data_IF_463724768906
#
_entry.id   IF_463724768906
#
_cell.length_a   1.000
_cell.length_b   1.000
_cell.length_c   1.000
_cell.angle_alpha   90.00
_cell.angle_beta   90.00
_cell.angle_gamma   90.00
#
_symmetry.space_group_name_H-M   'P 1'
#
loop_
_entity.id
_entity.type
_entity.pdbx_description
1 polymer ?
#
# COMPACT_ATOMS: atom_id res chain seq x y z
N UNK A 1 -37.01 3.32 21.93
CA UNK A 1 -36.13 3.97 20.32
C UNK A 1 -34.88 4.16 20.86
N UNK A 2 -34.35 4.64 21.68
CA UNK A 2 -32.62 4.90 22.05
C UNK A 2 -31.75 3.74 21.98
N UNK A 3 -32.19 2.60 21.97
CA UNK A 3 -31.56 1.23 21.86
C UNK A 3 -30.86 0.71 20.81
N UNK A 4 -31.69 1.67 19.42
CA UNK A 4 -31.58 1.15 18.26
C UNK A 4 -29.87 1.71 17.72
N UNK A 5 -29.50 2.82 18.36
CA UNK A 5 -28.36 3.38 17.91
C UNK A 5 -26.69 2.76 18.13
N UNK A 6 -27.19 1.92 19.22
CA UNK A 6 -25.83 1.11 19.92
C UNK A 6 -25.47 -0.85 18.91
N UNK A 7 -26.39 -0.44 17.51
CA UNK A 7 -26.03 -1.80 16.62
C UNK A 7 -25.11 -1.75 15.52
N UNK A 8 -24.37 -0.64 15.93
CA UNK A 8 -23.16 -0.47 15.13
C UNK A 8 -21.96 -1.51 15.41
N UNK A 9 -21.28 -2.36 14.89
CA UNK A 9 -20.48 -3.25 15.58
C UNK A 9 -19.23 -2.64 15.68
N UNK A 10 -18.23 -2.86 16.47
CA UNK A 10 -17.10 -1.43 16.64
C UNK A 10 -16.28 -2.51 15.61
N UNK A 11 -16.32 -3.47 15.08
CA UNK A 11 -15.44 -4.25 14.00
C UNK A 11 -15.73 -3.54 12.75
N UNK A 12 -17.24 -2.96 12.20
CA UNK A 12 -17.28 -2.24 11.34
C UNK A 12 -16.98 -0.65 11.09
N UNK A 13 -16.79 -0.12 12.45
CA UNK A 13 -15.98 1.11 12.43
C UNK A 13 -14.66 1.45 12.59
N UNK A 14 -14.06 0.42 13.33
CA UNK A 14 -12.56 0.06 12.77
C UNK A 14 -11.99 0.11 11.60
N UNK A 15 -12.38 -0.47 10.77
CA UNK A 15 -12.51 -1.73 9.75
C UNK A 15 -12.58 -0.07 8.65
N UNK A 16 -13.51 0.58 8.75
CA UNK A 16 -14.03 1.76 7.91
C UNK A 16 -12.88 3.03 8.11
N UNK A 17 -12.47 2.96 9.43
CA UNK A 17 -11.37 3.77 10.11
C UNK A 17 -10.42 3.10 9.30
N UNK A 18 -9.62 2.29 9.33
CA UNK A 18 -8.59 1.46 8.77
C UNK A 18 -8.69 1.66 7.10
N UNK A 19 -9.48 1.79 6.49
CA UNK A 19 -9.75 1.71 5.12
C UNK A 19 -9.39 3.13 4.74
N UNK A 20 -9.96 3.94 5.76
CA UNK A 20 -9.89 5.88 5.50
C UNK A 20 -8.12 6.02 5.86
N UNK A 21 -8.03 5.87 6.67
CA UNK A 21 -6.42 5.70 6.76
C UNK A 21 -5.36 5.03 5.90
N UNK A 22 -5.67 4.04 5.49
CA UNK A 22 -4.80 3.44 4.90
C UNK A 22 -4.94 4.17 3.23
N UNK A 23 -6.17 4.57 2.63
CA UNK A 23 -6.39 4.90 1.12
C UNK A 23 -5.58 6.39 1.55
N UNK A 24 -5.36 7.61 2.60
CA UNK A 24 -4.89 8.40 2.72
C UNK A 24 -3.39 8.33 2.71
N UNK A 25 -2.91 7.54 3.69
CA UNK A 25 -1.83 7.02 3.46
C UNK A 25 -1.06 6.70 1.84
N UNK A 26 -1.74 5.94 1.27
CA UNK A 26 -1.65 5.69 0.04
C UNK A 26 -1.02 6.64 -0.91
N UNK A 27 -2.35 7.62 -0.53
CA UNK A 27 -2.36 8.98 -1.84
C UNK A 27 -1.16 9.71 -1.05
N UNK A 28 -0.82 9.19 0.02
CA UNK A 28 0.23 10.68 0.69
C UNK A 28 1.98 10.02 0.13
N UNK A 29 1.44 8.39 0.17
CA UNK A 29 3.08 7.98 -0.22
C UNK A 29 3.12 7.52 -1.80
N UNK A 30 2.01 7.97 -2.41
CA UNK A 30 2.37 8.11 -3.72
C UNK A 30 2.94 9.23 -4.43
N UNK A 31 2.26 10.14 -3.98
CA UNK A 31 2.45 11.82 -3.95
C UNK A 31 3.69 11.96 -3.71
N UNK A 32 4.09 11.63 -2.22
CA UNK A 32 5.06 12.09 -1.92
C UNK A 32 6.53 11.46 -2.52
N UNK A 33 6.44 10.52 -2.93
CA UNK A 33 7.08 8.82 -3.31
C UNK A 33 7.80 9.77 -4.89
N UNK A 34 6.56 10.45 -5.47
CA UNK A 34 6.60 11.13 -7.06
C UNK A 34 7.62 12.04 -6.77
N UNK A 35 7.18 13.32 -5.90
CA UNK A 35 7.72 14.38 -5.65
C UNK A 35 9.25 13.64 -5.13
N UNK A 36 9.64 13.38 -4.22
CA UNK A 36 10.98 12.41 -4.02
C UNK A 36 11.90 12.11 -5.51
N UNK A 37 11.23 11.10 -6.18
CA UNK A 37 12.09 11.15 -7.58
C UNK A 37 12.11 12.30 -8.25
N UNK A 38 11.03 13.01 -8.47
CA UNK A 38 11.52 14.35 -9.47
C UNK A 38 12.52 15.22 -8.88
N UNK A 39 12.36 15.49 -7.51
CA UNK A 39 13.48 16.28 -6.93
C UNK A 39 15.11 15.45 -6.94
N UNK A 40 15.14 13.93 -6.93
CA UNK A 40 16.36 13.52 -7.31
C UNK A 40 16.94 13.28 -8.83
N UNK A 41 15.67 13.18 -9.25
CA UNK A 41 15.97 13.76 -10.96
C UNK A 41 16.67 14.63 -11.41
N UNK A 42 16.01 15.90 -10.88
CA UNK A 42 16.45 16.98 -10.98
C UNK A 42 17.98 17.39 -10.41
N UNK A 43 18.11 17.17 -9.07
CA UNK A 43 19.42 17.23 -9.04
C UNK A 43 20.49 16.65 -9.52
N UNK A 44 20.07 14.87 -10.32
CA UNK A 44 20.81 14.35 -11.65
C UNK A 44 20.86 14.65 -12.44
N UNK A 45 20.23 15.65 -13.14
CA UNK A 45 19.85 15.99 -14.34
C UNK A 45 19.40 14.93 -15.48
N UNK A 46 18.71 14.07 -15.10
CA UNK A 46 18.17 12.73 -15.90
C UNK A 46 17.43 12.79 -16.70
N UNK A 47 17.13 12.05 -17.76
CA UNK A 47 16.46 12.26 -19.08
C UNK A 47 15.20 12.63 -18.58
N UNK A 48 13.83 13.68 -19.19
CA UNK A 48 12.56 13.44 -19.22
C UNK A 48 12.20 12.20 -19.26
N UNK A 49 12.68 11.49 -20.30
CA UNK A 49 11.64 10.08 -20.45
C UNK A 49 12.29 9.25 -19.32
N UNK A 50 13.20 8.76 -19.05
CA UNK A 50 13.54 7.84 -17.52
C UNK A 50 13.21 8.36 -16.82
N UNK A 51 12.89 9.47 -16.12
CA UNK A 51 12.34 10.36 -14.99
C UNK A 51 10.55 9.76 -15.16
N UNK A 52 10.44 10.02 -16.23
CA UNK A 52 9.00 9.69 -16.36
C UNK A 52 8.66 7.86 -16.41
N UNK A 53 9.62 6.73 -16.56
CA UNK A 53 9.53 5.50 -16.50
C UNK A 53 9.67 5.27 -15.07
N UNK A 54 10.65 5.91 -14.16
CA UNK A 54 10.81 6.05 -12.87
C UNK A 54 9.14 6.16 -12.19
N UNK A 55 8.78 7.13 -12.41
CA UNK A 55 7.83 7.67 -12.00
C UNK A 55 6.45 6.48 -12.21
N UNK A 56 6.44 6.36 -13.41
CA UNK A 56 5.55 5.21 -13.26
C UNK A 56 5.75 3.76 -12.80
N UNK A 57 7.08 3.60 -12.70
CA UNK A 57 7.58 2.41 -11.26
C UNK A 57 7.27 1.93 -10.30
N UNK A 58 7.78 3.77 -10.07
CA UNK A 58 7.20 3.81 -8.47
C UNK A 58 6.10 3.58 -7.89
N UNK A 59 4.63 3.87 -8.77
CA UNK A 59 3.85 4.24 -8.61
C UNK A 59 2.81 2.73 -8.82
N UNK A 60 3.41 1.42 -9.41
CA UNK A 60 2.60 0.72 -9.77
C UNK A 60 2.61 0.05 -8.46
N UNK A 61 3.61 -0.17 -7.34
CA UNK A 61 2.14 -1.14 -5.93
C UNK A 61 1.30 0.01 -5.75
N UNK A 62 1.52 1.32 -5.87
CA UNK A 62 0.14 1.88 -5.13
C UNK A 62 -1.04 1.34 -5.67
N UNK A 63 -0.80 1.63 -7.62
CA UNK A 63 -1.89 1.14 -9.04
C UNK A 63 -2.70 0.07 -8.09
N UNK A 64 -1.28 -1.22 -8.14
CA UNK A 64 -1.84 -2.37 -7.42
C UNK A 64 -2.68 -2.39 -6.06
N UNK A 65 -2.54 -1.74 -4.86
CA UNK A 65 -3.02 -1.68 -3.97
C UNK A 65 -4.94 -0.64 -4.22
N UNK A 66 -4.70 0.15 -5.19
CA UNK A 66 -6.25 0.35 -5.66
C UNK A 66 -6.73 -0.35 -6.01
N UNK A 67 -6.51 -1.00 -6.96
CA UNK A 67 -6.95 -2.05 -8.03
C UNK A 67 -7.63 -3.45 -6.52
N UNK A 68 -6.46 -3.38 -5.85
CA UNK A 68 -6.91 -4.48 -5.27
C UNK A 68 -7.63 -4.32 -4.23
N UNK A 69 -7.65 -2.79 -3.82
CA UNK A 69 -9.09 -2.45 -2.29
C UNK A 69 -10.18 -2.08 -3.20
N UNK A 70 -10.28 -2.15 -4.39
CA UNK A 70 -12.15 -1.83 -5.31
C UNK A 70 -12.10 -3.34 -5.45
N UNK A 71 -11.42 -4.42 -6.19
CA UNK A 71 -11.75 -5.82 -5.95
C UNK A 71 -12.10 -6.37 -4.21
N UNK A 72 -11.48 -5.28 -3.64
CA UNK A 72 -11.77 -6.18 -2.10
C UNK A 72 -13.37 -6.01 -1.94
N UNK A 73 -14.37 -5.73 -2.03
CA UNK A 73 -15.53 -5.01 -1.52
C UNK A 73 -16.34 -6.43 -1.59
N UNK A 74 -16.05 -7.50 -2.06
CA UNK A 74 -16.37 -9.15 -1.38
C UNK A 74 -15.94 -9.68 -1.24
N UNK A 75 -14.75 -9.37 -0.93
CA UNK A 75 -13.80 -10.41 -0.24
C UNK A 75 -14.24 -10.10 1.64
N UNK A 76 -13.55 -10.89 2.70
CA UNK A 76 -13.66 -11.38 4.01
C UNK A 76 -13.45 -9.87 5.01
N UNK A 77 -14.18 -10.04 6.19
CA UNK A 77 -12.76 -8.78 7.10
C UNK A 77 -11.56 -9.10 7.22
N UNK A 78 -11.27 -10.24 7.38
CA UNK A 78 -9.94 -10.44 7.50
C UNK A 78 -8.88 -10.02 6.30
N UNK A 79 -9.40 -10.29 5.11
CA UNK A 79 -8.48 -10.35 3.74
C UNK A 79 -8.37 -8.63 3.78
N UNK A 80 -9.56 -7.69 4.10
CA UNK A 80 -9.34 -6.67 4.00
C UNK A 80 -8.76 -6.07 4.71
N UNK A 81 -8.87 -6.30 6.10
CA UNK A 81 -8.14 -5.23 7.08
C UNK A 81 -6.15 -6.19 6.96
N UNK A 82 -5.68 -7.02 6.11
CA UNK A 82 -4.57 -7.46 5.76
C UNK A 82 -4.39 -6.39 4.66
N UNK A 83 -5.60 -6.34 3.54
CA UNK A 83 -4.93 -5.55 2.83
C UNK A 83 -4.53 -3.62 3.07
N UNK A 84 -5.71 -3.66 3.92
CA UNK A 84 -5.45 -2.00 4.44
C UNK A 84 -3.99 -2.03 5.30
N UNK A 85 -4.03 -2.80 5.96
CA UNK A 85 -2.28 -3.10 7.08
C UNK A 85 -1.19 -3.11 5.51
N UNK A 86 -0.94 -3.85 4.56
CA UNK A 86 -0.34 -3.47 3.83
C UNK A 86 -0.01 -2.69 2.87
N UNK A 87 -1.04 -1.98 2.94
CA UNK A 87 -0.79 -0.67 1.67
C UNK A 87 -0.40 0.58 3.13
N UNK A 88 -0.69 0.66 4.42
CA UNK A 88 0.07 1.16 5.23
C UNK A 88 1.19 1.21 5.02
N UNK A 89 2.02 0.15 5.21
CA UNK A 89 3.26 -0.58 5.29
C UNK A 89 3.91 -0.06 4.26
N UNK A 90 3.60 -0.17 2.90
CA UNK A 90 3.98 0.17 1.49
C UNK A 90 4.34 1.12 1.52
N UNK A 91 3.13 2.21 2.30
CA UNK A 91 3.05 3.55 1.66
C UNK A 91 3.83 4.37 3.01
N UNK A 92 3.98 3.91 4.14
CA UNK A 92 4.88 4.78 5.46
C UNK A 92 6.60 4.14 5.29
N UNK A 93 6.71 2.93 4.27
CA UNK A 93 7.98 2.07 4.52
C UNK A 93 8.51 2.77 3.27
N UNK A 94 7.68 3.25 2.00
CA UNK A 94 8.33 3.92 0.64
C UNK A 94 8.37 5.36 0.88
N UNK A 95 7.73 6.26 1.86
CA UNK A 95 7.94 6.88 1.85
C UNK A 95 9.34 7.55 3.22
N UNK A 96 9.85 6.22 4.00
CA UNK A 96 10.75 6.68 4.81
C UNK A 96 11.73 6.51 3.95
N UNK A 97 11.79 5.32 3.19
CA UNK A 97 13.19 5.10 2.40
C UNK A 97 13.45 6.41 1.37
N UNK A 98 12.50 6.51 0.83
CA UNK A 98 12.86 7.90 -0.32
C UNK A 98 12.66 9.13 0.26
N UNK A 99 12.30 9.39 1.47
CA UNK A 99 12.54 10.55 2.08
C UNK A 99 13.88 10.67 2.63
N UNK A 100 14.45 9.36 3.48
CA UNK A 100 16.07 9.34 3.73
C UNK A 100 16.79 9.08 2.78
N UNK A 101 17.03 9.13 1.55
CA UNK A 101 17.39 9.22 0.13
C UNK A 101 17.29 10.73 -0.43
N UNK A 102 16.36 11.22 -0.29
CA UNK A 102 16.04 12.36 -0.83
C UNK A 102 16.67 13.41 0.15
N UNK A 103 16.97 13.42 1.10
CA UNK A 103 17.08 14.14 2.18
C UNK A 103 18.77 13.87 2.86
N UNK A 104 19.08 12.84 2.20
CA UNK A 104 20.72 12.55 2.35
C UNK A 104 21.67 12.91 1.23
N UNK A 105 22.92 12.93 1.19
CA UNK A 105 23.61 13.02 0.15
C UNK A 105 23.41 11.80 -0.27
N UNK A 106 23.41 12.21 -2.30
CA UNK A 106 22.91 11.33 -2.93
C UNK A 106 24.58 10.65 -3.42
N UNK A 107 24.35 9.17 -3.16
CA UNK A 107 25.79 8.09 -3.17
C UNK A 107 24.79 6.88 -4.25
N UNK A 108 25.92 6.41 -3.95
CA UNK A 108 25.36 5.46 -4.84
C UNK A 108 24.53 4.26 -4.83
N UNK A 109 24.29 4.33 -3.79
CA UNK A 109 23.14 3.64 -3.47
C UNK A 109 21.03 3.96 -3.89
N UNK A 110 21.60 5.08 -4.41
CA UNK A 110 20.31 5.61 -4.46
C UNK A 110 19.38 5.11 -5.31
N UNK A 111 20.53 4.64 -6.46
CA UNK A 111 19.50 4.31 -7.61
C UNK A 111 18.99 2.84 -7.67
N UNK A 112 19.84 2.33 -6.60
CA UNK A 112 19.38 0.43 -6.60
C UNK A 112 17.99 0.21 -5.30
N UNK A 113 18.04 1.33 -4.80
CA UNK A 113 16.92 1.73 -4.11
C UNK A 113 15.72 1.87 -5.04
N UNK A 114 15.46 2.50 -5.56
CA UNK A 114 14.38 3.37 -6.33
C UNK A 114 14.01 1.96 -7.57
N UNK A 115 14.88 1.17 -7.58
CA UNK A 115 14.77 -0.13 -8.39
C UNK A 115 13.97 -1.04 -7.55
N UNK A 116 14.90 -1.37 -6.55
CA UNK A 116 13.95 -2.49 -6.05
C UNK A 116 13.06 -2.46 -4.87
N UNK A 117 12.48 -1.05 -4.02
CA UNK A 117 11.35 -0.73 -3.67
C UNK A 117 9.99 -1.11 -4.02
N UNK A 118 9.78 -0.88 -5.24
CA UNK A 118 8.34 -1.27 -5.93
C UNK A 118 8.16 -2.89 -6.42
N UNK A 119 9.13 -3.69 -7.15
CA UNK A 119 9.41 -5.08 -6.56
C UNK A 119 8.77 -5.60 -6.00
N UNK A 120 9.68 -5.40 -4.51
CA UNK A 120 9.68 -5.67 -3.03
C UNK A 120 7.96 -5.25 -2.66
N UNK A 121 7.71 -4.23 -2.93
CA UNK A 121 6.60 -3.95 -2.40
C UNK A 121 5.28 -4.75 -3.40
N UNK A 122 5.46 -5.18 -4.56
CA UNK A 122 4.64 -5.86 -5.16
C UNK A 122 4.24 -7.00 -4.84
N UNK A 123 5.62 -7.73 -4.52
CA UNK A 123 5.89 -8.71 -4.02
C UNK A 123 5.21 -9.51 -2.59
N UNK A 124 5.75 -8.21 -1.91
CA UNK A 124 4.89 -8.28 -0.54
C UNK A 124 3.00 -8.06 -0.57
N UNK A 125 2.77 -7.59 -1.52
CA UNK A 125 1.44 -7.08 -2.22
C UNK A 125 0.75 -8.78 -2.53
N UNK A 126 0.99 -9.00 -3.58
CA UNK A 126 1.28 -10.43 -4.71
C UNK A 126 1.37 -11.52 -3.60
N UNK A 127 2.12 -11.44 -2.80
CA UNK A 127 2.09 -13.09 -1.44
C UNK A 127 0.94 -12.67 -0.39
N UNK A 128 1.19 -11.87 0.46
CA UNK A 128 0.55 -11.47 1.39
C UNK A 128 -1.45 -10.99 1.63
N UNK A 129 -1.43 -11.05 0.24
CA UNK A 129 -3.14 -10.53 0.39
C UNK A 129 -3.57 -12.15 -0.25
N UNK A 130 -3.42 -12.92 -1.31
CA UNK A 130 -4.03 -14.20 -1.65
C UNK A 130 -3.37 -14.78 -0.76
N UNK A 131 -2.69 -15.17 0.23
CA UNK A 131 -2.62 -16.03 1.88
C UNK A 131 -3.81 -15.21 2.76
N UNK A 132 -3.79 -14.66 2.83
CA UNK A 132 -5.12 -13.76 3.92
C UNK A 132 -6.51 -14.30 3.25
N UNK A 133 -6.16 -13.96 1.85
CA UNK A 133 -7.76 -14.99 1.55
C UNK A 133 -8.01 -16.26 1.15
N UNK A 134 -6.65 -17.22 0.64
CA UNK A 134 -6.90 -18.23 1.18
C UNK A 134 -6.91 -18.53 2.81
N UNK A 135 -6.67 -18.36 3.57
CA UNK A 135 -6.68 -18.46 5.38
C UNK A 135 -8.49 -18.39 5.57
N UNK A 136 -8.53 -17.03 5.07
CA UNK A 136 -9.89 -16.92 5.61
C UNK A 136 -11.05 -17.93 4.37
N UNK A 137 -11.09 -18.51 3.93
CA UNK A 137 -12.01 -19.28 2.87
C UNK A 137 -11.44 -20.39 3.82
N UNK A 138 -10.07 -21.47 4.39
CA UNK A 138 -10.45 -22.40 5.07
C UNK A 138 -10.99 -22.45 6.45
N UNK A 139 -10.85 -21.04 7.05
CA UNK A 139 -11.35 -20.98 8.21
C UNK A 139 -13.20 -20.77 8.25
N UNK A 140 -13.60 -20.10 7.14
CA UNK A 140 -14.93 -20.31 6.56
C UNK A 140 -15.64 -21.66 6.86
N UNK A 141 -14.59 -22.56 5.38
CA UNK A 141 -15.01 -23.78 5.49
C UNK A 141 -15.25 -24.92 6.52
N UNK A 142 -14.24 -24.19 7.85
CA UNK A 142 -14.23 -25.19 8.90
C UNK A 142 -15.64 -24.91 9.59
N UNK A 143 -16.10 -23.38 9.64
CA UNK A 143 -17.04 -23.02 10.47
C UNK A 143 -18.41 -24.24 10.13
N UNK A 144 -18.15 -24.50 8.69
CA UNK A 144 -19.79 -24.85 8.07
C UNK A 144 -19.65 -26.17 8.50
N UNK A 145 -18.67 -26.79 8.70
CA UNK A 145 -18.56 -28.47 9.66
C UNK A 145 -19.00 -28.52 10.56
N UNK A 146 -18.78 -27.83 11.36
CA UNK A 146 -19.24 -27.68 12.78
C UNK A 146 -20.67 -27.15 12.96
#
# INVERSE_FOLDING_TARGET
MISQVNGEKPAGGLLALLRRVALIAALVGALGSVGLVLQVGRRKHSPRLLLALFVIWVLSPFVALVVANIASKSWSVITRATLYSVMLVVALGSLAIYGDIALGPLGAKTVPVFVIVPPASLLLIATVVPMAALLSARLSRRRQRT
#
